data_IF_586221760977
#
_entry.id   IF_586221760977
#
_cell.length_a   1.000
_cell.length_b   1.000
_cell.length_c   1.000
_cell.angle_alpha   90.00
_cell.angle_beta   90.00
_cell.angle_gamma   90.00
#
_symmetry.space_group_name_H-M   'P 1'
#
loop_
_entity.id
_entity.type
_entity.pdbx_description
1 polymer ?
#
# COMPACT_ATOMS: atom_id res chain seq x y z
N UNK A 1 -9.44 10.41 13.19
CA UNK A 1 -8.19 10.23 13.83
C UNK A 1 -7.96 9.06 14.78
N UNK A 2 -7.71 8.14 14.27
CA UNK A 2 -7.03 6.65 14.64
C UNK A 2 -6.39 5.98 13.78
N UNK A 3 -5.19 5.35 14.01
CA UNK A 3 -3.96 4.97 12.82
C UNK A 3 -2.89 5.58 13.03
N UNK A 4 -2.52 5.92 14.07
CA UNK A 4 -0.80 6.55 14.42
C UNK A 4 -0.19 5.16 14.62
N UNK A 5 0.64 4.82 13.81
CA UNK A 5 1.93 4.51 13.85
C UNK A 5 2.45 2.78 14.08
N UNK A 6 1.70 2.52 15.23
CA UNK A 6 1.08 0.74 16.19
C UNK A 6 0.90 -0.18 14.77
N UNK A 7 0.34 0.33 13.63
CA UNK A 7 0.25 -1.22 12.92
C UNK A 7 2.07 -1.07 11.96
N UNK A 8 2.83 -0.45 11.61
CA UNK A 8 3.39 -0.24 10.70
C UNK A 8 4.82 -1.20 11.25
N UNK A 9 4.87 -2.25 12.59
CA UNK A 9 6.02 -3.28 12.76
C UNK A 9 6.28 -4.30 11.94
N UNK A 10 6.83 -4.37 10.92
CA UNK A 10 7.32 -5.64 10.20
C UNK A 10 7.88 -6.09 10.74
N UNK A 11 7.46 -7.36 11.58
CA UNK A 11 8.78 -8.60 12.30
C UNK A 11 8.19 -9.94 11.14
N UNK A 12 9.87 -9.91 10.99
CA UNK A 12 9.78 -11.33 10.25
C UNK A 12 10.19 -12.11 11.00
N UNK A 13 9.91 -13.81 10.98
CA UNK A 13 10.74 -14.85 12.11
C UNK A 13 11.58 -15.06 11.03
N UNK A 14 13.13 -15.19 11.27
CA UNK A 14 14.27 -16.11 10.77
C UNK A 14 14.30 -16.93 11.73
N UNK A 15 14.33 -18.57 11.45
CA UNK A 15 14.61 -19.78 11.44
C UNK A 15 15.79 -19.79 11.59
N UNK A 16 16.63 -20.94 12.47
CA UNK A 16 17.91 -21.34 11.87
C UNK A 16 18.23 -21.82 11.39
N UNK A 17 19.02 -21.59 10.58
CA UNK A 17 19.86 -22.35 9.40
C UNK A 17 18.91 -21.50 7.81
N UNK A 18 18.42 -20.65 8.14
CA UNK A 18 18.09 -19.67 7.08
C UNK A 18 18.95 -19.12 6.69
N UNK A 19 18.90 -18.66 5.36
CA UNK A 19 20.19 -17.81 4.25
C UNK A 19 19.30 -16.56 4.75
N UNK A 20 20.37 -15.36 4.94
CA UNK A 20 20.35 -13.68 5.03
C UNK A 20 19.37 -13.19 4.08
N UNK A 21 19.10 -13.68 2.67
CA UNK A 21 19.25 -13.30 1.66
C UNK A 21 17.51 -13.23 1.48
N UNK A 22 17.19 -14.67 2.05
CA UNK A 22 15.67 -15.32 1.78
C UNK A 22 15.15 -14.00 2.83
N UNK A 23 15.76 -14.24 4.02
CA UNK A 23 15.20 -13.24 5.09
C UNK A 23 14.33 -11.80 4.42
N UNK A 24 15.96 -11.59 4.05
CA UNK A 24 15.82 -9.94 3.47
C UNK A 24 14.32 -9.96 2.02
N UNK A 25 14.64 -10.51 1.38
CA UNK A 25 13.64 -11.14 0.44
C UNK A 25 11.87 -10.63 0.66
N UNK A 26 12.02 -11.38 1.72
CA UNK A 26 10.79 -11.83 2.09
C UNK A 26 10.48 -9.93 2.99
N UNK A 27 10.98 -9.74 3.97
CA UNK A 27 11.27 -8.31 4.18
C UNK A 27 10.57 -7.46 3.19
N UNK A 28 11.74 -7.16 1.90
CA UNK A 28 11.19 -6.23 0.70
C UNK A 28 10.08 -6.61 0.44
N UNK A 29 9.75 -7.44 0.35
CA UNK A 29 7.90 -8.22 -0.20
C UNK A 29 7.12 -7.65 0.48
N UNK A 30 7.44 -7.96 2.15
CA UNK A 30 6.47 -7.20 3.42
C UNK A 30 6.48 -5.47 3.18
N UNK A 31 7.51 -5.13 3.28
CA UNK A 31 7.67 -3.69 3.52
C UNK A 31 6.74 -3.12 2.40
N UNK A 32 6.93 -3.46 0.69
CA UNK A 32 6.20 -2.98 -0.22
C UNK A 32 5.13 -3.09 -0.25
N UNK A 33 4.23 -4.33 0.55
CA UNK A 33 2.88 -4.89 0.74
C UNK A 33 2.08 -3.98 1.40
N UNK A 34 2.79 -3.13 2.48
CA UNK A 34 2.03 -2.49 3.75
C UNK A 34 1.93 -0.67 2.64
N UNK A 35 2.72 -0.71 1.60
CA UNK A 35 2.10 0.33 1.00
C UNK A 35 2.45 1.78 1.70
N UNK A 36 3.53 1.39 3.07
CA UNK A 36 4.20 2.86 3.35
C UNK A 36 4.86 4.11 3.33
N UNK A 37 5.60 3.95 1.73
CA UNK A 37 5.80 4.98 0.69
C UNK A 37 4.97 5.90 -0.08
N UNK A 38 3.70 4.69 -0.28
CA UNK A 38 2.49 5.32 -0.93
C UNK A 38 1.80 6.15 0.26
N UNK A 39 1.37 5.57 1.31
CA UNK A 39 1.32 6.68 2.54
C UNK A 39 1.83 8.30 2.93
N UNK A 40 3.08 7.88 2.91
CA UNK A 40 3.44 8.57 3.08
C UNK A 40 3.67 9.69 2.10
N UNK A 41 4.11 9.55 1.23
CA UNK A 41 3.59 10.76 -0.37
C UNK A 41 1.94 11.26 -0.18
N UNK A 42 1.26 10.24 0.47
CA UNK A 42 -0.08 10.74 0.40
C UNK A 42 0.10 12.30 1.50
N UNK A 43 0.73 11.39 2.34
CA UNK A 43 0.50 12.45 4.01
C UNK A 43 1.46 13.95 4.03
N UNK A 44 2.28 13.91 2.66
CA UNK A 44 3.29 15.13 2.58
C UNK A 44 2.52 15.90 2.71
N UNK A 45 1.37 16.24 1.84
CA UNK A 45 0.60 17.44 0.99
C UNK A 45 -0.70 17.36 1.47
N UNK A 46 -1.55 18.50 2.03
CA UNK A 46 -2.95 18.65 2.37
C UNK A 46 -3.95 18.23 0.87
N UNK A 47 -4.46 17.54 0.84
CA UNK A 47 -5.48 16.98 -0.24
C UNK A 47 -6.46 17.17 0.41
N UNK A 48 -7.44 18.13 -0.53
CA UNK A 48 -8.96 18.31 -0.01
C UNK A 48 -9.39 17.64 -0.44
N UNK A 49 -10.47 16.72 0.42
CA UNK A 49 -11.72 15.92 0.10
C UNK A 49 -12.77 15.77 -0.77
N UNK A 50 -12.83 17.22 -1.78
CA UNK A 50 -13.77 17.19 -2.87
C UNK A 50 -12.51 16.36 -4.26
N UNK A 51 -10.95 17.22 -4.23
CA UNK A 51 -10.11 16.00 -4.63
C UNK A 51 -9.92 14.99 -4.90
N UNK A 52 -9.77 14.48 -3.68
CA UNK A 52 -9.50 13.19 -3.46
C UNK A 52 -10.98 12.51 -4.29
N UNK A 53 -12.28 12.92 -3.87
CA UNK A 53 -13.63 11.90 -3.99
C UNK A 53 -13.46 12.35 -5.47
N UNK A 54 -12.74 13.14 -6.50
CA UNK A 54 -12.77 13.18 -7.44
C UNK A 54 -12.31 11.94 -8.33
N UNK A 55 -10.87 11.95 -7.60
CA UNK A 55 -10.08 11.17 -8.49
C UNK A 55 -10.61 9.50 -8.37
N UNK A 56 -11.01 8.85 -6.82
CA UNK A 56 -11.91 7.84 -6.47
C UNK A 56 -13.09 7.93 -7.86
N UNK A 57 -14.05 8.83 -7.90
CA UNK A 57 -14.95 8.43 -8.99
C UNK A 57 -14.61 8.27 -10.34
N UNK A 58 -13.31 9.16 -10.83
CA UNK A 58 -12.77 8.87 -12.16
C UNK A 58 -12.03 7.43 -12.34
N UNK A 59 -11.38 6.81 -11.29
CA UNK A 59 -11.15 5.45 -11.17
C UNK A 59 -12.23 4.38 -11.02
N UNK A 60 -12.95 4.99 -10.66
CA UNK A 60 -14.10 4.06 -10.38
C UNK A 60 -14.90 3.44 -11.92
N UNK A 61 -15.32 4.63 -12.66
CA UNK A 61 -16.01 4.54 -13.52
C UNK A 61 -14.69 3.69 -14.97
N UNK A 62 -13.54 4.23 -14.86
CA UNK A 62 -12.61 3.59 -15.98
C UNK A 62 -12.42 2.24 -15.60
N UNK A 63 -12.29 1.64 -14.20
CA UNK A 63 -12.49 0.29 -14.30
C UNK A 63 -14.06 -0.74 -14.38
N UNK A 64 -14.79 -0.14 -14.02
CA UNK A 64 -16.30 -0.27 -14.49
C UNK A 64 -16.07 -0.55 -16.19
N UNK A 65 -16.02 0.90 -17.03
CA UNK A 65 -15.79 0.14 -18.53
C UNK A 65 -14.28 -0.52 -18.84
N UNK A 66 -13.67 -0.50 -18.54
CA UNK A 66 -12.56 -2.27 -18.25
C UNK A 66 -13.29 -3.32 -18.24
N UNK A 67 -14.05 -3.70 -17.25
CA UNK A 67 -14.76 -4.49 -17.30
C UNK A 67 -15.45 -5.11 -17.84
N UNK A 68 -16.42 -3.88 -18.29
CA UNK A 68 -17.70 -3.91 -19.08
C UNK A 68 -17.07 -4.41 -20.96
N UNK A 69 -15.52 -3.92 -20.80
CA UNK A 69 -15.07 -4.64 -22.48
C UNK A 69 -14.58 -6.08 -22.13
N UNK A 70 -14.32 -6.56 -21.34
CA UNK A 70 -13.28 -7.62 -21.27
C UNK A 70 -14.83 -8.83 -21.03
N UNK A 71 -16.18 -8.43 -21.12
CA UNK A 71 -17.46 -9.59 -21.27
C UNK A 71 -17.92 -9.76 -22.59
#
# INVERSE_FOLDING_TARGET
MKGGILGIMIIINVKEGESLDKALKRFKKKFEKTGVLRELRSRQAFEKKSVTRRHVVKHAIYKQNMNQETV
#
